data_IF_542161935500
#
_entry.id   IF_542161935500
#
_cell.length_a   1.000
_cell.length_b   1.000
_cell.length_c   1.000
_cell.angle_alpha   90.00
_cell.angle_beta   90.00
_cell.angle_gamma   90.00
#
_symmetry.space_group_name_H-M   'P 1'
#
loop_
_entity.id
_entity.type
_entity.pdbx_description
1 polymer ?
#
# COMPACT_ATOMS: atom_id res chain seq x y z
N UNK A 1 -0.38 7.03 8.94
CA UNK A 1 -0.54 5.68 8.93
C UNK A 1 -0.91 4.55 8.00
N UNK A 2 0.20 4.00 7.77
CA UNK A 2 0.56 3.73 6.56
C UNK A 2 1.70 2.42 7.13
N UNK A 3 1.88 1.28 6.04
CA UNK A 3 2.72 0.14 5.72
C UNK A 3 2.89 -0.22 4.60
N UNK A 4 4.38 -0.33 4.40
CA UNK A 4 4.89 -0.56 2.40
C UNK A 4 5.35 -2.14 3.09
N UNK A 5 4.59 -2.97 2.36
CA UNK A 5 5.45 -4.68 2.14
C UNK A 5 6.82 -4.67 1.19
N UNK A 6 7.42 -5.56 1.35
CA UNK A 6 8.24 -5.89 -0.15
C UNK A 6 7.59 -7.08 -0.39
N UNK A 7 7.78 -7.72 -1.78
CA UNK A 7 7.50 -8.55 -2.16
C UNK A 7 8.30 -9.29 -3.00
N UNK A 8 8.37 -10.46 -3.73
CA UNK A 8 9.10 -10.96 -4.46
C UNK A 8 8.42 -11.78 -5.54
N UNK A 9 8.23 -11.16 -6.46
CA UNK A 9 7.03 -12.39 -7.30
C UNK A 9 7.50 -12.56 -9.00
N UNK A 10 7.97 -13.85 -9.32
CA UNK A 10 8.36 -14.02 -10.78
C UNK A 10 10.60 -13.42 -10.19
N UNK A 11 10.48 -13.29 -9.15
CA UNK A 11 11.67 -12.30 -9.44
C UNK A 11 12.11 -11.10 -9.31
N UNK A 12 10.60 -10.33 -9.34
CA UNK A 12 10.18 -8.97 -9.60
C UNK A 12 9.97 -8.40 -8.24
N UNK A 13 10.62 -7.21 -7.86
CA UNK A 13 10.41 -6.62 -6.55
C UNK A 13 9.32 -6.21 -6.59
N UNK A 14 8.47 -6.33 -5.81
CA UNK A 14 6.93 -5.35 -5.66
C UNK A 14 6.42 -4.49 -4.11
N UNK A 15 6.35 -3.60 -4.30
CA UNK A 15 5.65 -2.92 -3.08
C UNK A 15 4.19 -2.68 -2.86
N UNK A 16 3.34 -3.24 -1.75
CA UNK A 16 2.54 -2.73 -1.69
C UNK A 16 2.44 -2.35 -0.70
N UNK A 17 1.42 -0.94 -0.18
CA UNK A 17 1.16 -0.08 0.39
C UNK A 17 -0.38 -0.35 0.54
N UNK A 18 -0.42 -0.04 2.36
CA UNK A 18 -1.61 -0.31 3.12
C UNK A 18 -1.49 1.59 3.55
N UNK A 19 -2.73 2.13 3.57
CA UNK A 19 -2.70 3.43 3.76
C UNK A 19 -4.41 3.26 5.13
N UNK A 20 -4.39 4.44 5.64
CA UNK A 20 -6.00 4.51 5.90
C UNK A 20 -5.83 3.55 7.53
N UNK A 21 -4.80 3.31 8.16
CA UNK A 21 -4.39 2.50 9.40
C UNK A 21 -4.93 2.80 10.66
N UNK A 22 -5.20 2.47 11.87
CA UNK A 22 -5.61 2.43 13.16
C UNK A 22 -3.73 2.81 13.75
N UNK A 23 -3.44 4.09 14.24
CA UNK A 23 -1.98 4.21 14.43
C UNK A 23 -1.68 3.25 15.31
N UNK A 24 -2.39 3.02 16.89
CA UNK A 24 -2.32 2.12 17.44
C UNK A 24 -1.57 0.68 16.76
N UNK A 25 -2.48 -0.01 16.01
CA UNK A 25 -1.86 -1.17 15.58
C UNK A 25 -0.05 -1.52 14.80
N UNK A 26 0.12 -0.26 14.01
CA UNK A 26 1.16 0.17 13.44
C UNK A 26 2.63 0.84 14.31
N UNK A 27 2.35 1.04 16.12
CA UNK A 27 3.12 1.70 16.56
C UNK A 27 4.16 0.73 16.93
N UNK A 28 4.35 -0.50 17.27
CA UNK A 28 5.57 -1.43 16.90
C UNK A 28 6.17 -1.71 16.14
N UNK A 29 5.46 -1.82 14.60
CA UNK A 29 6.09 -2.06 13.78
C UNK A 29 7.31 -1.15 13.11
N UNK A 30 7.95 -2.09 12.33
CA UNK A 30 9.65 -1.63 12.23
C UNK A 30 10.13 -1.88 10.87
N UNK A 31 10.99 -1.36 10.03
CA UNK A 31 11.69 -1.47 8.70
C UNK A 31 12.26 -2.10 9.02
N UNK A 32 11.94 -3.59 7.85
CA UNK A 32 12.97 -4.58 7.75
C UNK A 32 12.11 -5.88 8.55
N UNK A 33 11.30 -5.58 9.32
CA UNK A 33 10.24 -6.34 9.91
C UNK A 33 9.99 -7.75 8.91
N UNK A 34 10.18 -8.84 8.94
CA UNK A 34 9.80 -10.07 8.09
C UNK A 34 7.92 -10.02 8.64
N UNK A 35 7.43 -10.41 7.55
CA UNK A 35 5.80 -11.25 7.53
C UNK A 35 5.85 -12.20 7.27
N UNK A 36 4.53 -13.30 7.50
CA UNK A 36 4.44 -14.56 7.18
C UNK A 36 2.51 -14.45 6.53
N UNK A 37 3.13 -15.18 5.43
CA UNK A 37 1.51 -15.35 5.07
C UNK A 37 0.16 -15.73 6.26
N UNK A 38 -0.85 -14.78 6.07
CA UNK A 38 -1.61 -15.39 6.83
C UNK A 38 -1.61 -14.16 8.39
N UNK A 39 -0.38 -13.47 8.26
CA UNK A 39 -0.18 -12.57 9.65
C UNK A 39 -0.80 -11.49 9.49
N UNK A 40 -1.73 -10.80 10.65
CA UNK A 40 -2.02 -9.40 11.22
C UNK A 40 -1.06 -8.76 10.76
N UNK A 41 -0.92 -7.34 9.83
CA UNK A 41 -0.04 -6.63 9.95
C UNK A 41 -0.39 -4.85 10.28
N UNK A 42 -1.79 -5.06 10.80
CA UNK A 42 -2.05 -3.84 10.89
C UNK A 42 -3.59 -3.96 10.76
N UNK A 43 -4.56 -2.73 11.73
CA UNK A 43 -6.02 -2.80 11.60
C UNK A 43 -6.25 -1.28 10.79
N UNK A 44 -7.33 -1.45 10.17
CA UNK A 44 -8.32 -0.07 9.62
C UNK A 44 -8.23 0.60 10.73
N UNK A 45 -7.91 2.33 10.00
CA UNK A 45 -8.10 3.17 11.24
C UNK A 45 -9.62 3.83 11.07
N UNK A 46 -9.97 4.66 12.20
CA UNK A 46 -11.31 5.02 12.24
C UNK A 46 -11.74 5.88 11.17
N UNK A 47 -12.96 6.96 11.62
CA UNK A 47 -12.88 8.29 10.17
C UNK A 47 -12.24 9.62 10.57
N UNK A 48 -11.67 9.42 11.63
CA UNK A 48 -10.66 10.29 12.16
C UNK A 48 -9.25 10.06 11.55
N UNK A 49 -8.59 9.05 11.57
CA UNK A 49 -7.83 8.75 11.16
C UNK A 49 -7.42 8.56 9.43
N UNK A 50 -8.70 8.90 8.84
CA UNK A 50 -8.74 8.90 7.60
C UNK A 50 -9.26 9.99 6.80
N UNK A 51 -8.93 10.79 7.01
CA UNK A 51 -9.02 12.27 6.95
C UNK A 51 -11.23 12.71 6.76
N UNK A 52 -12.00 12.24 7.56
CA UNK A 52 -12.94 12.05 8.11
C UNK A 52 -13.95 11.71 6.75
N UNK A 53 -13.34 10.36 6.40
CA UNK A 53 -14.01 9.45 5.38
C UNK A 53 -14.54 8.10 6.12
N UNK A 54 -15.38 7.49 5.30
CA UNK A 54 -15.90 6.10 6.33
C UNK A 54 -14.79 5.17 6.27
N UNK A 55 -14.49 4.21 7.17
CA UNK A 55 -13.47 3.27 7.21
C UNK A 55 -13.20 2.66 6.15
N UNK A 56 -12.00 2.55 5.41
CA UNK A 56 -11.68 1.98 4.48
C UNK A 56 -9.92 1.42 4.68
N UNK A 57 -9.56 0.64 3.45
CA UNK A 57 -8.31 0.35 3.34
C UNK A 57 -7.94 1.35 1.84
N UNK A 58 -6.83 1.80 1.91
CA UNK A 58 -6.00 2.13 0.87
C UNK A 58 -5.00 1.37 0.23
N UNK A 59 -4.95 0.70 -0.62
CA UNK A 59 -4.39 -0.22 -1.47
C UNK A 59 -3.28 0.27 -2.58
N UNK A 60 -2.02 0.63 -2.88
CA UNK A 60 -1.89 1.02 -3.66
C UNK A 60 -0.26 -0.42 -4.20
N UNK A 61 -0.32 -0.53 -5.41
CA UNK A 61 1.09 -1.33 -6.07
C UNK A 61 2.43 -0.35 -6.78
N UNK A 62 3.25 -1.07 -6.54
CA UNK A 62 4.56 -0.37 -6.94
C UNK A 62 5.80 -1.39 -7.37
N UNK A 63 5.96 -1.18 -8.70
CA UNK A 63 7.49 -1.88 -8.71
C UNK A 63 8.38 -0.79 -8.90
N UNK A 64 8.34 0.11 -8.35
CA UNK A 64 9.62 0.94 -7.61
C UNK A 64 9.52 1.23 -6.54
N UNK A 65 10.83 1.49 -6.25
CA UNK A 65 11.03 1.03 -4.00
C UNK A 65 10.71 2.41 -3.99
N UNK A 66 10.02 2.84 -3.04
CA UNK A 66 9.59 3.56 -2.68
C UNK A 66 10.43 4.24 -1.72
N UNK A 67 11.01 5.87 -1.49
CA UNK A 67 12.18 6.37 -0.72
C UNK A 67 11.30 6.60 0.34
N UNK A 68 10.20 6.68 0.75
CA UNK A 68 9.79 7.31 1.66
C UNK A 68 8.33 5.97 2.14
N UNK A 69 7.23 6.84 3.07
CA UNK A 69 6.05 5.93 3.34
C UNK A 69 4.37 6.12 2.59
N UNK A 70 4.79 7.06 1.18
CA UNK A 70 4.03 7.39 0.26
C UNK A 70 4.73 6.97 -0.80
N UNK A 71 3.89 6.68 -1.91
CA UNK A 71 3.64 6.63 -3.27
C UNK A 71 2.73 7.59 -3.86
N UNK A 72 3.21 7.83 -5.17
CA UNK A 72 2.39 8.65 -5.97
C UNK A 72 0.81 8.50 -6.46
N UNK A 73 -0.62 9.15 -5.83
CA UNK A 73 -1.68 7.97 -6.10
C UNK A 73 -2.23 9.02 -7.35
N UNK A 74 -1.99 10.35 -7.73
CA UNK A 74 -2.16 11.23 -8.95
C UNK A 74 -1.16 11.31 -9.57
N UNK A 75 -1.03 11.07 -11.01
CA UNK A 75 0.12 12.10 -11.91
C UNK A 75 0.05 13.02 -13.25
N UNK A 76 0.29 13.75 -13.58
CA UNK A 76 0.54 15.05 -14.54
C UNK A 76 -0.27 13.46 -16.01
N UNK A 77 -1.36 14.07 -16.47
CA UNK A 77 -1.96 13.06 -17.33
C UNK A 77 -0.63 13.30 -18.85
N UNK A 78 0.33 14.12 -19.31
CA UNK A 78 1.39 13.51 -20.06
C UNK A 78 2.25 12.62 -19.18
N UNK A 79 2.52 12.12 -18.17
CA UNK A 79 3.24 11.18 -16.92
C UNK A 79 2.46 9.77 -17.16
N UNK A 80 0.89 9.62 -17.44
CA UNK A 80 -0.17 8.50 -17.77
C UNK A 80 0.67 7.25 -17.63
N UNK A 81 0.95 7.05 -18.87
CA UNK A 81 1.96 5.81 -19.50
C UNK A 81 2.71 5.24 -18.70
N UNK A 82 3.80 6.30 -18.27
CA UNK A 82 4.60 5.20 -17.41
C UNK A 82 4.16 4.76 -15.88
N UNK A 83 3.54 5.83 -15.35
CA UNK A 83 2.43 5.71 -14.36
C UNK A 83 1.84 4.49 -13.85
N UNK A 84 1.29 4.11 -15.31
CA UNK A 84 0.80 2.17 -15.21
C UNK A 84 1.60 1.51 -15.38
N UNK A 85 2.84 1.85 -15.59
CA UNK A 85 4.07 0.81 -15.63
C UNK A 85 4.35 0.43 -14.42
N UNK A 86 4.58 1.51 -13.57
CA UNK A 86 5.01 2.45 -11.98
C UNK A 86 4.38 1.35 -11.47
N UNK A 87 3.06 1.83 -11.14
CA UNK A 87 1.83 1.45 -10.60
C UNK A 87 1.16 1.19 -10.59
N UNK A 88 1.24 -0.79 -10.94
CA UNK A 88 0.00 -1.62 -11.41
C UNK A 88 -1.48 -1.81 -10.83
N UNK A 89 -2.15 -2.66 -11.76
CA UNK A 89 -3.41 -2.74 -11.05
C UNK A 89 -3.64 -3.16 -9.82
N UNK A 90 -4.00 -2.68 -8.31
CA UNK A 90 -4.48 -3.59 -7.38
C UNK A 90 -5.13 -4.66 -7.74
N UNK A 91 -6.13 -4.65 -8.71
CA UNK A 91 -6.73 -5.78 -8.81
C UNK A 91 -5.93 -7.60 -9.04
N UNK A 92 -4.73 -7.31 -9.48
CA UNK A 92 -3.50 -7.96 -9.73
C UNK A 92 -3.74 -9.23 -8.18
N UNK A 93 -3.68 -8.08 -7.49
CA UNK A 93 -3.74 -9.18 -5.58
C UNK A 93 -4.99 -9.28 -5.13
N UNK A 94 -5.42 -7.98 -5.46
CA UNK A 94 -6.93 -7.95 -5.06
C UNK A 94 -8.23 -8.95 -5.49
N UNK A 95 -7.82 -9.49 -6.73
CA UNK A 95 -9.24 -10.03 -7.63
C UNK A 95 -10.02 -8.86 -8.00
N UNK A 96 -11.05 -9.38 -8.42
CA UNK A 96 -11.93 -8.78 -8.98
C UNK A 96 -12.55 -7.97 -7.47
N UNK A 97 -12.53 -6.39 -7.62
CA UNK A 97 -13.46 -5.73 -6.72
C UNK A 97 -14.25 -5.24 -7.66
N UNK A 98 -15.83 -5.22 -7.06
CA UNK A 98 -16.80 -4.84 -7.85
C UNK A 98 -16.74 -4.89 -9.55
#
# INVERSE_FOLDING_TARGET
NVIITKHIIGGVPIWALYGHLDSNSISKKKIGQKISRGEVICWMGDKHENGGWESHLHFQLSIIEPKTHDMPGVVDPANRKIALIEYPDPRLVLGPIY
#
